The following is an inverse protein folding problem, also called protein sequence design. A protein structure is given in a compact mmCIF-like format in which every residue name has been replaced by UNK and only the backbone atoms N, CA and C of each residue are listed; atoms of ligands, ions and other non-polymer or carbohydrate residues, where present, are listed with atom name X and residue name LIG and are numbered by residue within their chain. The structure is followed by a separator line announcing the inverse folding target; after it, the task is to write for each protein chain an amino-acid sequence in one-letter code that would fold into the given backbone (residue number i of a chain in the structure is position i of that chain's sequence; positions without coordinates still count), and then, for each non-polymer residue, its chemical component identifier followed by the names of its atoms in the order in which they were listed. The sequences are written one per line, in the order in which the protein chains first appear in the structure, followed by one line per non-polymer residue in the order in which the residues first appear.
data_IF_531073590962
#
_entry.id   IF_531073590962
#
_cell.length_a   1.000
_cell.length_b   1.000
_cell.length_c   1.000
_cell.angle_alpha   90.00
_cell.angle_beta   90.00
_cell.angle_gamma   90.00
#
_symmetry.space_group_name_H-M   'P 1'
#
loop_
_entity.id
_entity.type
_entity.pdbx_description
1 polymer ?
#
# COMPACT_ATOMS: atom_id res chain seq x y z
N UNK A 1 -18.34 -1.21 0.07
CA UNK A 1 -17.20 -1.77 1.73
C UNK A 1 -17.15 -2.78 1.63
N UNK A 2 -15.80 -2.98 2.54
CA UNK A 2 -14.67 -4.52 2.70
C UNK A 2 -15.10 -4.25 4.32
N UNK A 3 -16.37 -5.04 4.93
CA UNK A 3 -16.02 -4.38 6.56
C UNK A 3 -15.29 -5.76 6.97
N UNK A 4 -14.65 -6.65 6.25
CA UNK A 4 -13.52 -7.68 6.68
C UNK A 4 -11.83 -7.40 5.94
N UNK A 5 -11.74 -6.06 5.88
CA UNK A 5 -10.71 -5.98 5.80
C UNK A 5 -10.12 -4.93 6.53
N UNK A 6 -8.54 -5.55 6.66
CA UNK A 6 -8.18 -4.02 7.64
C UNK A 6 -7.00 -3.80 7.12
N UNK A 7 -6.51 -2.38 7.27
CA UNK A 7 -5.97 -1.30 6.04
C UNK A 7 -5.04 -0.95 6.97
N UNK A 8 -3.78 -1.23 7.19
CA UNK A 8 -2.49 -0.59 8.24
C UNK A 8 -1.97 0.23 7.69
N UNK A 9 -1.95 1.51 7.87
CA UNK A 9 -1.44 2.81 7.53
C UNK A 9 -0.07 3.01 7.70
N UNK A 10 1.12 3.41 7.17
CA UNK A 10 2.43 3.85 8.22
C UNK A 10 2.83 5.15 6.84
N UNK A 11 2.03 6.23 7.06
CA UNK A 11 2.27 7.59 6.68
C UNK A 11 3.74 8.08 6.56
N UNK A 12 4.26 8.13 5.47
CA UNK A 12 5.69 9.23 5.75
C UNK A 12 5.53 10.18 4.98
N UNK A 13 6.21 11.17 6.17
CA UNK A 13 6.54 12.47 4.95
C UNK A 13 7.11 12.91 3.89
N UNK A 14 6.78 13.49 2.65
CA UNK A 14 7.51 13.41 1.97
C UNK A 14 8.77 14.99 1.92
N UNK A 15 9.49 14.86 2.91
CA UNK A 15 10.83 15.76 2.66
C UNK A 15 11.82 14.87 3.17
N UNK A 16 12.92 15.24 2.42
CA UNK A 16 14.31 14.91 2.07
C UNK A 16 14.44 14.28 3.58
N UNK A 17 14.23 15.05 4.55
CA UNK A 17 15.17 14.88 5.84
C UNK A 17 14.27 13.99 6.97
N UNK A 18 13.24 13.31 6.42
CA UNK A 18 12.58 11.70 6.81
C UNK A 18 13.08 10.62 5.66
N UNK A 19 14.09 10.25 4.38
CA UNK A 19 14.83 9.78 3.91
C UNK A 19 14.86 8.20 4.96
N UNK A 20 15.52 8.37 5.63
CA UNK A 20 15.72 6.97 6.65
C UNK A 20 14.49 6.35 7.22
N UNK A 21 13.14 7.12 7.60
CA UNK A 21 12.20 6.66 8.38
C UNK A 21 11.17 6.22 6.99
N UNK A 22 11.55 6.74 5.81
CA UNK A 22 10.82 6.00 4.46
C UNK A 22 11.62 4.51 4.01
N UNK A 23 12.78 4.24 4.33
CA UNK A 23 13.76 3.25 3.79
C UNK A 23 13.27 2.04 5.32
N UNK A 24 13.12 2.58 6.40
CA UNK A 24 13.08 1.74 7.52
C UNK A 24 11.91 0.83 7.37
N UNK A 25 10.37 2.19 6.72
CA UNK A 25 8.95 1.83 6.74
C UNK A 25 8.78 1.17 5.55
N UNK A 26 10.11 1.16 4.12
CA UNK A 26 10.10 -0.13 3.17
C UNK A 26 10.26 -0.96 3.19
N UNK A 27 10.94 -1.84 4.83
CA UNK A 27 11.15 -2.91 4.77
C UNK A 27 9.94 -4.17 5.30
N UNK A 28 8.89 -3.19 5.79
CA UNK A 28 7.97 -3.99 6.45
C UNK A 28 6.22 -3.87 5.83
N UNK A 29 6.35 -2.98 4.50
CA UNK A 29 5.24 -2.77 3.99
C UNK A 29 4.49 -4.08 3.04
N UNK A 30 3.72 -4.17 2.81
CA UNK A 30 3.14 -5.00 2.08
C UNK A 30 2.89 -4.34 0.56
N UNK A 31 2.93 -3.35 0.58
CA UNK A 31 2.42 -2.47 -0.57
C UNK A 31 2.77 -0.96 -0.44
N UNK A 32 2.77 -0.24 -1.26
CA UNK A 32 3.07 1.43 -1.28
C UNK A 32 1.88 1.99 -2.29
N UNK A 33 1.20 3.05 -1.68
CA UNK A 33 0.67 4.31 -2.56
C UNK A 33 1.20 5.55 -2.41
N UNK A 34 2.17 5.87 -3.57
CA UNK A 34 3.15 6.92 -4.10
C UNK A 34 2.01 8.22 -4.20
N UNK A 35 1.76 9.23 -3.41
CA UNK A 35 0.74 10.37 -3.51
C UNK A 35 1.67 11.58 -4.02
N UNK A 36 0.74 11.43 -5.45
CA UNK A 36 1.76 12.54 -6.10
C UNK A 36 0.80 13.76 -6.44
N UNK A 37 1.73 15.24 -6.31
CA UNK A 37 0.42 16.31 -7.08
C UNK A 37 -0.03 16.49 -8.00
N UNK A 38 -1.08 16.38 -9.01
CA UNK A 38 -1.26 16.83 -9.74
C UNK A 38 -0.63 18.08 -10.41
N UNK A 39 -0.16 19.18 -9.93
CA UNK A 39 0.73 19.96 -10.26
C UNK A 39 1.98 20.27 -10.87
N UNK A 40 2.69 19.30 -9.53
CA UNK A 40 3.73 19.14 -8.92
C UNK A 40 4.36 18.30 -9.47
N UNK A 41 3.52 16.94 -9.54
CA UNK A 41 4.32 15.44 -10.21
C UNK A 41 5.20 14.97 -9.65
N UNK A 42 6.57 14.77 -10.44
CA UNK A 42 7.62 13.82 -10.08
C UNK A 42 8.44 14.91 -9.66
N UNK A 43 8.69 15.04 -8.21
CA UNK A 43 9.78 15.74 -7.31
C UNK A 43 11.13 14.94 -7.41
N UNK A 44 12.19 15.63 -6.95
CA UNK A 44 13.48 14.70 -6.38
C UNK A 44 13.39 13.96 -5.53
N UNK A 45 12.06 14.34 -4.53
CA UNK A 45 12.10 13.35 -3.40
C UNK A 45 11.35 12.34 -3.57
N UNK A 46 10.53 12.56 -4.63
CA UNK A 46 9.37 11.28 -5.04
C UNK A 46 10.37 10.43 -6.12
N UNK A 47 11.59 10.39 -6.74
CA UNK A 47 12.61 9.96 -7.13
C UNK A 47 13.03 9.13 -5.95
N UNK A 48 13.78 9.86 -5.48
CA UNK A 48 14.37 9.45 -3.89
C UNK A 48 13.75 7.84 -3.74
N UNK A 49 12.64 8.30 -3.10
CA UNK A 49 11.69 7.17 -2.63
C UNK A 49 11.17 5.58 -3.57
N UNK A 50 10.94 6.51 -4.65
CA UNK A 50 10.55 5.69 -5.55
C UNK A 50 11.80 4.41 -6.07
N UNK A 51 13.34 4.74 -6.02
CA UNK A 51 14.12 4.00 -6.26
C UNK A 51 14.17 3.34 -5.10
N UNK A 52 14.13 3.61 -3.42
CA UNK A 52 14.56 2.89 -2.47
C UNK A 52 13.04 1.50 -2.30
N UNK A 53 11.71 1.66 -3.11
CA UNK A 53 10.97 0.99 -3.09
C UNK A 53 11.33 0.11 -4.20
N UNK A 54 11.85 0.22 -5.28
CA UNK A 54 12.73 -0.81 -6.34
C UNK A 54 13.43 -1.38 -5.85
N UNK A 55 14.72 -1.05 -4.56
CA UNK A 55 15.13 -1.50 -3.92
C UNK A 55 14.58 -2.98 -3.29
N UNK A 56 13.79 -2.40 -2.55
CA UNK A 56 13.01 -3.54 -1.74
C UNK A 56 11.88 -4.35 -2.54
N UNK A 57 11.87 -3.94 -3.70
CA UNK A 57 10.35 -4.98 -4.66
C UNK A 57 9.08 -4.71 -4.08
N UNK A 58 8.70 -3.82 -3.72
CA UNK A 58 7.90 -3.40 -3.17
C UNK A 58 6.94 -2.54 -3.91
N UNK A 59 5.55 -3.65 -4.17
CA UNK A 59 4.30 -3.17 -5.29
C UNK A 59 3.56 -2.11 -4.99
N UNK A 60 3.64 -1.04 -6.06
CA UNK A 60 3.42 0.32 -5.75
C UNK A 60 1.72 0.46 -6.47
N UNK A 61 1.29 1.40 -6.68
CA UNK A 61 0.15 2.30 -7.14
C UNK A 61 0.35 3.89 -6.93
N UNK A 62 0.05 4.48 -7.91
CA UNK A 62 0.06 5.78 -7.62
C UNK A 62 -1.01 6.58 -7.67
N UNK A 63 -1.40 7.76 -6.42
CA UNK A 63 -2.67 8.31 -6.10
C UNK A 63 -2.12 10.04 -6.54
N UNK A 64 -2.86 10.42 -8.13
CA UNK A 64 -2.62 11.61 -8.33
C UNK A 64 -3.38 12.64 -7.84
N UNK A 65 -3.32 13.15 -6.59
CA UNK A 65 -4.07 13.94 -5.97
C UNK A 65 -4.26 15.36 -6.19
N UNK A 66 -4.76 16.39 -5.50
CA UNK A 66 -5.22 17.29 -5.75
C UNK A 66 -5.38 17.78 -7.47
N UNK A 67 -6.31 17.04 -7.82
CA UNK A 67 -6.92 17.20 -9.25
C UNK A 67 -7.87 18.69 -9.31
N UNK A 68 -8.20 19.03 -8.28
CA UNK A 68 -8.91 20.37 -8.08
C UNK A 68 -8.39 21.32 -7.97
N UNK A 69 -6.87 21.56 -7.65
CA UNK A 69 -6.09 23.41 -7.98
C UNK A 69 -5.52 23.54 -8.92
N UNK A 70 -5.28 24.84 -9.14
CA UNK A 70 -4.73 25.75 -10.34
C UNK A 70 -3.81 24.65 -10.79
N UNK A 71 -3.61 24.89 -12.24
CA UNK A 71 -2.29 23.98 -12.85
C UNK A 71 -1.95 22.56 -12.44
N UNK A 72 -3.45 21.54 -12.05
CA UNK A 72 -3.53 20.29 -12.16
C UNK A 72 -3.72 19.76 -13.51
N UNK A 73 -2.79 18.53 -13.99
CA UNK A 73 -2.76 17.89 -15.06
C UNK A 73 -2.31 16.42 -15.00
N UNK A 74 -3.18 15.62 -15.26
CA UNK A 74 -2.65 13.91 -14.45
C UNK A 74 -2.40 13.59 -15.78
N UNK A 75 -2.31 13.81 -17.19
CA UNK A 75 -1.70 13.29 -18.01
C UNK A 75 -0.03 13.97 -18.09
N UNK A 76 0.38 15.22 -18.05
CA UNK A 76 1.52 15.34 -17.73
C UNK A 76 2.50 15.43 -16.79
N UNK A 77 1.38 14.74 -15.44
CA UNK A 77 1.79 13.85 -14.69
C UNK A 77 2.51 12.44 -14.68
N UNK A 78 1.29 11.96 -15.54
CA UNK A 78 1.74 10.41 -15.92
C UNK A 78 3.17 10.54 -17.27
N UNK A 79 2.99 11.45 -17.45
CA UNK A 79 3.84 11.43 -18.54
C UNK A 79 5.66 11.77 -17.47
N UNK A 80 5.33 12.61 -16.88
CA UNK A 80 7.11 12.60 -16.15
C UNK A 80 7.44 11.40 -15.33
N UNK A 81 6.57 10.42 -14.61
CA UNK A 81 6.32 9.08 -14.03
C UNK A 81 7.05 8.53 -15.45
N UNK A 82 6.51 8.05 -16.39
CA UNK A 82 7.31 7.12 -17.62
C UNK A 82 8.65 7.82 -17.49
N UNK A 83 8.32 9.63 -18.06
CA UNK A 83 9.92 9.58 -18.19
C UNK A 83 11.26 9.79 -17.09
N UNK A 84 10.89 10.07 -15.90
CA UNK A 84 11.76 10.58 -14.58
C UNK A 84 11.95 9.13 -13.94
N UNK A 85 10.56 8.36 -13.56
CA UNK A 85 11.00 6.89 -12.84
C UNK A 85 10.98 5.83 -13.82
N UNK A 86 11.40 5.76 -15.07
CA UNK A 86 11.01 4.00 -16.27
C UNK A 86 10.12 3.30 -15.58
N UNK A 87 9.12 4.28 -15.21
CA UNK A 87 7.66 2.94 -14.46
C UNK A 87 6.98 2.62 -15.27
N UNK A 88 6.59 1.19 -15.35
CA UNK A 88 5.56 1.16 -16.01
C UNK A 88 3.69 1.11 -15.29
N UNK A 89 3.61 2.78 -15.69
CA UNK A 89 2.82 2.99 -14.55
C UNK A 89 1.03 3.39 -16.07
N UNK A 90 0.06 2.19 -15.16
CA UNK A 90 -0.97 2.65 -16.00
C UNK A 90 -2.19 2.76 -15.64
N UNK A 91 -2.83 4.04 -16.25
CA UNK A 91 -4.46 4.50 -15.43
C UNK A 91 -5.02 3.05 -15.53
N UNK A 92 -5.60 3.15 -14.42
CA UNK A 92 -6.68 2.70 -13.82
C UNK A 92 -8.22 3.54 -13.72
N UNK A 93 -7.73 4.55 -14.09
CA UNK A 93 -8.77 5.46 -13.74
C UNK A 93 -8.68 6.82 -14.55
N UNK A 94 -9.42 7.49 -15.32
CA UNK A 94 -8.92 9.25 -15.47
C UNK A 94 -9.67 10.24 -14.90
N UNK A 95 -9.03 11.14 -14.64
CA UNK A 95 -10.20 12.45 -14.33
C UNK A 95 -11.15 12.56 -15.02
N UNK A 96 -12.26 13.07 -14.78
CA UNK A 96 -13.09 14.07 -14.92
C UNK A 96 -13.18 15.32 -15.06
N UNK A 97 -12.87 16.38 -15.65
CA UNK A 97 -12.35 17.23 -15.63
C UNK A 97 -11.02 17.75 -15.10
N UNK A 98 -10.62 18.97 -14.54
CA UNK A 98 -9.48 19.31 -13.73
C UNK A 98 -9.92 20.74 -13.16
N UNK A 99 -8.84 21.34 -12.06
CA UNK A 99 -8.94 22.41 -11.20
C UNK A 99 -10.08 22.71 -10.62
N UNK A 100 -11.23 23.62 -10.97
CA UNK A 100 -12.27 23.67 -10.21
C UNK A 100 -13.68 23.10 -11.34
N UNK A 101 -13.43 22.66 -12.65
CA UNK A 101 -14.40 21.63 -13.12
C UNK A 101 -13.82 20.10 -12.43
N UNK A 102 -12.78 19.89 -11.61
CA UNK A 102 -12.80 18.49 -11.32
C UNK A 102 -13.54 18.17 -10.57
N UNK A 103 -15.00 16.72 -11.44
CA UNK A 103 -15.88 16.43 -10.91
C UNK A 103 -16.00 14.78 -10.58
N UNK A 104 -14.92 14.07 -11.20
CA UNK A 104 -15.11 12.82 -10.92
C UNK A 104 -14.52 11.98 -11.63
N UNK A 105 -14.18 10.50 -11.45
CA UNK A 105 -13.58 9.97 -12.13
C UNK A 105 -13.95 9.04 -13.20
N UNK A 106 -13.07 8.37 -14.13
CA UNK A 106 -13.62 7.36 -15.06
C UNK A 106 -13.04 6.14 -14.75
N UNK A 107 -13.71 4.79 -13.89
CA UNK A 107 -13.03 3.65 -13.75
C UNK A 107 -13.28 3.13 -15.26
N UNK A 108 -12.16 2.66 -15.46
CA UNK A 108 -11.14 1.53 -16.80
C UNK A 108 -11.09 0.01 -16.62
N UNK A 109 -12.04 -0.27 -15.39
CA UNK A 109 -11.85 -1.59 -15.37
C UNK A 109 -13.92 -1.62 -15.14
N UNK A 110 -14.34 -0.93 -14.61
CA UNK A 110 -16.01 -1.03 -14.92
C UNK A 110 -16.53 -0.38 -16.27
N UNK A 111 -15.73 0.85 -16.93
CA UNK A 111 -15.89 1.45 -17.75
C UNK A 111 -17.14 2.26 -17.45
N UNK A 112 -17.40 2.72 -16.46
CA UNK A 112 -18.28 3.43 -15.90
C UNK A 112 -17.54 4.79 -15.45
N UNK A 113 -18.44 5.81 -15.18
CA UNK A 113 -17.91 6.92 -14.00
C UNK A 113 -18.49 7.17 -12.83
N UNK A 114 -17.68 7.29 -11.82
CA UNK A 114 -18.76 8.29 -10.38
C UNK A 114 -18.17 9.68 -10.87
N UNK A 115 -19.40 10.13 -10.28
CA UNK A 115 -19.07 11.72 -10.54
C UNK A 115 -20.31 12.41 -9.03
N UNK A 116 -19.67 13.30 -8.88
CA UNK A 116 -19.77 14.25 -7.70
C UNK A 116 -20.58 15.29 -7.62
N UNK A 117 -21.47 14.98 -7.08
CA UNK A 117 -22.32 16.37 -7.26
C UNK A 117 -22.54 17.58 -6.05
N UNK A 118 -21.47 17.09 -5.27
CA UNK A 118 -21.06 18.27 -4.04
C UNK A 118 -19.99 18.28 -3.93
N UNK A 119 -19.58 19.74 -3.02
CA UNK A 119 -18.35 20.05 -3.26
C UNK A 119 -17.21 18.91 -1.94
N UNK A 120 -17.87 18.25 -1.07
CA UNK A 120 -17.49 17.47 -0.47
C UNK A 120 -17.40 16.15 -0.25
N UNK A 121 -17.66 15.90 -1.72
CA UNK A 121 -17.44 14.27 -1.67
C UNK A 121 -18.53 13.42 -1.31
N UNK A 122 -19.73 13.82 -0.86
CA UNK A 122 -20.97 12.84 -0.40
C UNK A 122 -21.89 12.36 -1.34
N UNK A 123 -22.46 12.83 -2.44
CA UNK A 123 -23.19 13.16 -3.12
C UNK A 123 -22.25 12.45 -4.56
N UNK A 124 -22.09 11.07 -4.32
CA UNK A 124 -21.03 10.23 -5.47
C UNK A 124 -22.37 9.50 -6.30
N UNK A 125 -22.59 9.56 -7.52
CA UNK A 125 -23.46 8.70 -8.75
C UNK A 125 -22.38 8.01 -9.30
N UNK A 126 -22.85 6.61 -9.49
CA UNK A 126 -22.18 5.77 -10.65
C UNK A 126 -23.21 6.50 -11.95
N UNK A 127 -22.43 7.03 -13.28
CA UNK A 127 -22.94 7.19 -14.49
C UNK A 127 -22.49 6.76 -15.44
N UNK A 128 -23.08 6.91 -16.63
CA UNK A 128 -22.36 6.56 -17.85
C UNK A 128 -21.49 7.47 -18.27
N UNK A 129 -20.04 6.86 -18.79
CA UNK A 129 -19.03 8.15 -19.30
C UNK A 129 -19.73 9.33 -20.24
N UNK A 130 -19.18 10.27 -19.69
CA UNK A 130 -19.46 11.40 -20.68
C UNK A 130 -19.08 10.94 -22.33
N UNK A 131 -20.06 11.72 -22.66
CA UNK A 131 -20.12 11.68 -24.45
C UNK A 131 -18.45 11.81 -24.76
N UNK A 132 -18.17 12.77 -24.50
CA UNK A 132 -16.84 13.48 -25.06
C UNK A 132 -15.79 12.97 -24.25
N UNK A 133 -15.86 11.91 -23.32
CA UNK A 133 -15.04 11.36 -23.33
C UNK A 133 -14.76 9.59 -23.14
N UNK A 134 -15.90 9.07 -24.31
CA UNK A 134 -15.65 7.70 -24.39
C UNK A 134 -14.61 7.57 -25.37
N UNK A 135 -14.37 8.28 -26.26
CA UNK A 135 -12.62 7.74 -27.25
C UNK A 135 -11.81 7.80 -26.08
N UNK A 136 -11.08 9.08 -25.38
CA UNK A 136 -10.25 8.75 -24.80
C UNK A 136 -10.17 7.49 -23.59
N UNK A 137 -11.63 7.22 -22.88
CA UNK A 137 -11.87 6.34 -21.92
C UNK A 137 -11.73 4.86 -22.32
N UNK A 138 -11.61 5.06 -23.87
CA UNK A 138 -11.49 3.59 -24.96
C UNK A 138 -9.99 3.32 -25.08
N UNK A 139 -9.01 4.70 -25.42
CA UNK A 139 -8.11 4.64 -25.81
C UNK A 139 -7.15 4.01 -24.39
N UNK A 140 -7.57 4.68 -23.19
CA UNK A 140 -6.40 4.17 -22.02
C UNK A 140 -7.07 2.76 -21.23
N UNK A 141 -8.53 2.27 -21.92
CA UNK A 141 -8.37 1.09 -21.72
C UNK A 141 -8.01 -0.14 -22.41
N UNK A 142 -7.80 0.95 -23.49
CA UNK A 142 -6.90 -0.32 -24.36
C UNK A 142 -5.12 -0.79 -23.96
N UNK A 143 -5.46 0.13 -23.31
CA UNK A 143 -3.36 0.46 -22.75
C UNK A 143 -3.40 -0.17 -21.75
N UNK A 144 -4.36 -0.38 -20.79
CA UNK A 144 -4.77 -1.36 -19.71
C UNK A 144 -4.35 -3.10 -19.80
N UNK A 145 -5.71 -2.93 -20.91
CA UNK A 145 -5.66 -4.98 -21.67
C UNK A 145 -4.43 -5.10 -21.64
N UNK A 146 -3.91 -4.08 -22.54
CA UNK A 146 -2.31 -4.67 -23.29
C UNK A 146 -1.65 -4.95 -22.11
N UNK A 147 -1.33 -4.27 -21.21
CA UNK A 147 -0.81 -4.21 -19.90
C UNK A 147 -0.75 -5.22 -18.74
N UNK A 148 -1.95 -5.99 -18.78
CA UNK A 148 -2.56 -7.07 -18.03
C UNK A 148 -2.36 -8.42 -18.94
N UNK A 149 -2.41 -8.24 -20.10
CA UNK A 149 -2.57 -9.17 -21.34
C UNK A 149 -1.47 -10.34 -21.24
N UNK A 150 -0.27 -10.18 -20.63
CA UNK A 150 1.09 -10.92 -20.50
C UNK A 150 0.77 -11.79 -19.35
N UNK A 151 -0.18 -11.24 -18.26
CA UNK A 151 -0.88 -12.26 -16.86
C UNK A 151 -2.12 -13.25 -17.06
N UNK A 152 -2.70 -12.61 -18.40
CA UNK A 152 -4.03 -13.80 -19.02
C UNK A 152 -4.02 -13.85 -20.17
N UNK A 153 -4.10 -14.78 -20.62
CA UNK A 153 -3.54 -14.59 -22.48
C UNK A 153 -5.12 -14.33 -22.88
N UNK A 154 -6.51 -15.11 -22.56
CA UNK A 154 -8.09 -14.85 -22.67
C UNK A 154 -8.41 -13.14 -22.95
N UNK A 155 -7.72 -12.37 -22.12
CA UNK A 155 -7.93 -11.16 -22.15
C UNK A 155 -7.77 -10.75 -23.15
N UNK A 156 -6.79 -10.55 -24.16
CA UNK A 156 -6.26 -10.03 -25.50
C UNK A 156 -7.01 -11.15 -26.25
N UNK A 157 -7.41 -12.12 -26.25
CA UNK A 157 -8.11 -12.97 -27.28
C UNK A 157 -9.60 -12.47 -27.04
N UNK A 158 -10.19 -12.56 -25.99
CA UNK A 158 -11.72 -11.98 -25.99
C UNK A 158 -11.72 -10.38 -26.73
N UNK A 159 -10.64 -9.27 -26.02
CA UNK A 159 -10.52 -8.76 -26.87
C UNK A 159 -10.30 -8.30 -28.34
N UNK A 160 -9.34 -8.67 -28.65
CA UNK A 160 -9.71 -8.53 -30.53
C UNK A 160 -11.01 -9.33 -31.18
N UNK A 161 -11.53 -10.18 -30.25
CA UNK A 161 -12.80 -11.32 -30.95
C UNK A 161 -14.18 -10.13 -30.52
N UNK A 162 -13.76 -8.81 -29.70
CA UNK A 162 -14.73 -7.86 -29.93
C UNK A 162 -16.03 -8.41 -28.66
N UNK A 163 -15.69 -9.60 -28.14
CA UNK A 163 -16.27 -9.94 -26.81
C UNK A 163 -16.03 -8.99 -25.40
N UNK A 164 -17.07 -9.16 -24.71
CA UNK A 164 -17.19 -9.15 -23.55
C UNK A 164 -15.83 -9.60 -22.30
N UNK A 165 -15.09 -8.84 -21.70
CA UNK A 165 -14.11 -9.18 -20.69
C UNK A 165 -14.88 -9.33 -19.75
N UNK A 166 -15.29 -10.72 -18.53
CA UNK A 166 -15.63 -10.01 -17.36
C UNK A 166 -14.76 -9.19 -16.04
N UNK A 167 -15.06 -8.42 -15.44
CA UNK A 167 -14.28 -7.23 -14.31
C UNK A 167 -13.33 -8.13 -13.95
N UNK A 168 -14.25 -9.14 -13.28
CA UNK A 168 -13.23 -10.34 -12.12
C UNK A 168 -11.66 -10.48 -12.90
N UNK A 169 -11.89 -10.85 -13.89
CA UNK A 169 -10.21 -11.49 -15.08
C UNK A 169 -9.51 -10.39 -15.01
N UNK A 170 -9.83 -8.86 -15.31
CA UNK A 170 -9.33 -7.90 -15.58
C UNK A 170 -8.63 -7.18 -14.04
N UNK A 171 -9.44 -7.42 -13.00
CA UNK A 171 -9.43 -7.40 -11.61
C UNK A 171 -8.26 -8.02 -11.16
N UNK A 172 -8.13 -9.82 -11.10
CA UNK A 172 -7.15 -10.73 -11.26
C UNK A 172 -5.95 -10.92 -11.65
N UNK A 173 -5.47 -10.10 -13.20
CA UNK A 173 -5.31 -9.59 -13.94
C UNK A 173 -4.00 -8.35 -13.53
N UNK A 174 -4.60 -7.65 -13.05
CA UNK A 174 -3.87 -6.33 -12.80
C UNK A 174 -3.24 -6.36 -11.03
N UNK A 175 -3.88 -7.45 -10.41
CA UNK A 175 -3.40 -7.51 -8.67
C UNK A 175 -2.17 -8.29 -9.36
N UNK A 176 -2.36 -9.34 -10.07
CA UNK A 176 -0.92 -10.11 -10.38
C UNK A 176 0.03 -9.41 -11.18
N UNK A 177 -0.25 -8.30 -11.88
CA UNK A 177 0.66 -7.68 -12.39
C UNK A 177 1.47 -6.75 -11.66
N UNK A 178 0.67 -6.36 -10.28
CA UNK A 178 0.59 -5.27 -9.69
C UNK A 178 1.89 -5.77 -7.81
N UNK A 179 1.39 -6.81 -7.40
CA UNK A 179 2.19 -7.97 -6.76
C UNK A 179 3.26 -8.36 -7.18
N UNK A 180 3.58 -8.74 -8.86
CA UNK A 180 4.77 -8.88 -9.38
C UNK A 180 5.56 -7.76 -9.14
N UNK A 181 5.31 -6.42 -9.32
CA UNK A 181 6.12 -5.47 -9.33
C UNK A 181 6.20 -5.05 -10.38
N UNK A 182 5.92 -5.52 -11.63
CA UNK A 182 5.39 -5.30 -13.17
C UNK A 182 5.37 -4.25 -13.59
N UNK A 183 3.70 -3.79 -13.42
CA UNK A 183 2.93 -2.82 -13.56
C UNK A 183 2.68 -1.65 -12.03
N UNK A 184 2.46 -0.60 -12.13
CA UNK A 184 2.22 0.37 -11.28
C UNK A 184 0.76 1.12 -12.04
N UNK A 185 -0.27 0.48 -11.12
CA UNK A 185 -1.94 1.06 -11.19
C UNK A 185 -2.08 2.57 -10.77
N UNK A 186 -2.33 3.59 -11.61
CA UNK A 186 -2.33 4.78 -11.59
C UNK A 186 -4.03 5.45 -11.11
N UNK A 187 -4.29 6.25 -10.23
CA UNK A 187 -5.76 6.51 -9.67
C UNK A 187 -5.25 7.88 -9.61
N UNK A 188 -6.66 8.66 -9.07
CA UNK A 188 -6.40 10.21 -9.14
C UNK A 188 -7.95 10.55 -8.54
N UNK A 189 -7.92 11.45 -7.90
CA UNK A 189 -8.77 12.40 -6.97
C UNK A 189 -7.87 13.82 -6.48
N UNK A 190 -8.82 14.10 -5.46
CA UNK A 190 -8.79 14.91 -4.65
C UNK A 190 -9.37 14.73 -2.93
N UNK A 191 -8.38 14.01 -2.12
CA UNK A 191 -7.98 13.95 -0.93
C UNK A 191 -9.01 15.22 0.08
N UNK A 192 -8.94 16.02 -0.09
CA UNK A 192 -9.08 17.44 0.47
C UNK A 192 -10.83 17.80 0.27
N UNK A 193 -11.14 17.29 -1.24
CA UNK A 193 -12.61 17.31 -1.59
C UNK A 193 -13.68 15.91 -1.07
N UNK A 194 -12.54 15.42 -0.50
CA UNK A 194 -13.01 13.85 -0.36
C UNK A 194 -13.68 12.88 -1.88
N UNK A 195 -13.03 13.26 -3.30
CA UNK A 195 -12.92 12.86 -4.38
C UNK A 195 -12.47 11.69 -4.98
N UNK A 196 -12.58 10.51 -4.93
CA UNK A 196 -11.97 9.66 -5.35
C UNK A 196 -11.39 8.74 -4.07
N UNK A 197 -11.62 9.38 -3.04
CA UNK A 197 -10.66 8.35 -2.20
C UNK A 197 -11.14 7.04 -1.78
N UNK A 198 -12.66 6.98 -1.82
CA UNK A 198 -13.33 5.55 -2.27
C UNK A 198 -12.64 4.39 -3.33
N UNK A 199 -12.66 4.98 -3.93
CA UNK A 199 -12.47 4.46 -5.41
C UNK A 199 -10.26 3.76 -4.97
N UNK A 200 -9.92 4.86 -4.49
CA UNK A 200 -8.69 4.18 -3.99
C UNK A 200 -8.95 3.65 -2.80
N UNK A 201 -9.41 3.41 -1.91
CA UNK A 201 -9.57 1.95 -1.02
C UNK A 201 -9.79 1.19 -1.54
N UNK A 202 -10.69 0.89 -2.49
CA UNK A 202 -11.12 -0.18 -3.49
C UNK A 202 -9.92 -0.50 -3.93
N UNK A 203 -9.26 0.17 -4.61
CA UNK A 203 -7.98 -0.81 -5.62
C UNK A 203 -6.91 -0.72 -4.27
N UNK A 204 -6.75 -0.14 -3.40
CA UNK A 204 -5.93 -1.20 -2.84
C UNK A 204 -5.95 -2.39 -2.42
N UNK A 205 -7.66 -2.37 -1.84
CA UNK A 205 -8.29 -3.45 -1.92
C UNK A 205 -8.18 -4.95 -2.52
N UNK A 206 -8.59 -4.03 -3.77
CA UNK A 206 -8.49 -5.05 -4.96
C UNK A 206 -6.85 -5.76 -5.67
N UNK A 207 -6.17 -4.59 -5.21
CA UNK A 207 -4.85 -5.18 -6.11
C UNK A 207 -3.65 -4.96 -5.40
N UNK A 208 -3.33 -4.31 -3.98
CA UNK A 208 -2.23 -4.11 -3.15
C UNK A 208 -2.31 -5.61 -2.59
N UNK A 209 -0.76 -6.23 -2.05
CA UNK A 209 -0.86 -7.95 -1.62
C UNK A 209 -1.40 -7.64 -0.10
N UNK A 210 -1.75 -8.89 0.24
CA UNK A 210 -2.50 -8.79 1.41
C UNK A 210 -1.00 -9.86 2.05
N UNK A 211 -0.78 -9.39 3.64
CA UNK A 211 0.45 -10.37 4.14
C UNK A 211 1.01 -11.99 3.63
N UNK A 212 -0.36 -12.61 3.16
CA UNK A 212 -0.23 -14.00 2.66
C UNK A 212 -0.25 -14.04 1.35
N UNK A 213 -0.47 -13.08 0.86
CA UNK A 213 0.27 -12.95 -1.02
C UNK A 213 1.76 -12.85 -0.95
N UNK A 214 2.37 -12.80 -0.24
CA UNK A 214 3.77 -12.40 -0.04
C UNK A 214 4.90 -13.93 0.19
N UNK A 215 5.79 -13.88 -0.26
CA UNK A 215 6.62 -14.85 0.41
C UNK A 215 6.94 -15.04 1.73
N UNK A 216 7.06 -16.55 2.18
CA UNK A 216 7.26 -16.73 3.38
C UNK A 216 8.73 -15.84 4.16
N UNK A 217 8.58 -15.00 5.03
CA UNK A 217 10.01 -14.55 5.36
C UNK A 217 10.62 -15.70 6.11
N UNK A 218 11.87 -15.00 5.23
CA UNK A 218 13.41 -15.91 5.68
C UNK A 218 14.21 -15.50 6.71
N UNK A 219 14.91 -16.30 7.51
CA UNK A 219 15.90 -16.01 8.94
C UNK A 219 16.91 -17.38 9.00
N UNK A 220 17.28 -16.68 9.98
CA UNK A 220 18.40 -18.04 10.35
C UNK A 220 18.12 -18.23 11.90
N UNK A 221 17.89 -19.28 12.26
CA UNK A 221 18.25 -20.08 13.72
C UNK A 221 19.54 -19.09 14.62
N UNK A 222 19.49 -18.51 15.12
CA UNK A 222 20.52 -17.91 16.09
C UNK A 222 21.59 -18.92 17.17
N UNK A 223 20.53 -20.33 17.13
CA UNK A 223 21.42 -21.05 18.09
C UNK A 223 21.80 -22.37 16.80
N UNK A 224 21.39 -22.80 15.76
CA UNK A 224 22.19 -23.40 14.97
C UNK A 224 22.45 -23.38 13.95
N UNK A 225 22.31 -21.78 13.40
CA UNK A 225 22.56 -21.10 12.13
C UNK A 225 22.20 -21.54 10.48
N UNK A 226 21.16 -22.72 10.86
CA UNK A 226 20.26 -23.10 10.38
C UNK A 226 19.06 -22.01 9.12
N UNK A 227 18.52 -22.29 8.28
CA UNK A 227 17.98 -21.00 7.95
C UNK A 227 16.55 -21.37 7.60
N UNK A 228 15.84 -20.78 8.22
CA UNK A 228 14.06 -20.71 8.58
C UNK A 228 13.45 -20.20 7.88
N UNK A 229 12.11 -20.87 7.77
CA UNK A 229 10.78 -19.81 6.84
C UNK A 229 9.65 -19.73 8.33
N UNK A 230 9.22 -18.38 8.04
CA UNK A 230 7.97 -18.01 8.33
C UNK A 230 6.62 -17.78 7.76
N UNK A 231 5.75 -18.85 7.78
CA UNK A 231 5.09 -18.41 6.96
C UNK A 231 3.74 -17.31 7.89
N UNK A 232 2.77 -16.31 6.80
CA UNK A 232 2.20 -15.50 7.74
C UNK A 232 1.26 -16.26 7.68
N UNK A 233 0.97 -16.77 8.89
CA UNK A 233 -0.12 -17.85 9.79
C UNK A 233 -0.12 -17.55 10.87
N UNK A 234 -1.56 -17.45 11.60
CA UNK A 234 -1.11 -17.52 12.94
C UNK A 234 -0.94 -18.17 13.79
N UNK A 235 -1.18 -19.53 13.12
CA UNK A 235 -0.54 -20.71 13.57
C UNK A 235 0.96 -21.22 13.65
N UNK A 236 1.72 -20.18 13.12
CA UNK A 236 3.04 -20.60 13.19
C UNK A 236 3.25 -19.72 14.65
N UNK A 237 5.61 -19.75 15.01
CA UNK A 237 5.46 -19.10 15.83
C UNK A 237 5.73 -17.82 15.73
N UNK A 238 5.78 -16.95 16.64
CA UNK A 238 5.58 -15.77 16.46
C UNK A 238 6.67 -15.50 15.94
N UNK A 239 7.04 -14.39 15.14
CA UNK A 239 8.26 -13.57 14.59
C UNK A 239 7.44 -12.37 14.47
N UNK A 240 8.57 -11.09 14.54
CA UNK A 240 8.45 -9.25 14.10
C UNK A 240 9.33 -9.04 14.13
N UNK A 241 9.39 -7.46 13.28
CA UNK A 241 10.87 -6.76 13.23
C UNK A 241 10.23 -5.65 13.57
N UNK A 242 10.65 -5.09 14.52
CA UNK A 242 11.49 -3.55 15.32
C UNK A 242 11.89 -3.39 14.78
N UNK A 243 11.24 -2.03 13.85
CA UNK A 243 11.00 -1.11 12.76
C UNK A 243 11.32 0.28 12.88
N UNK A 244 11.24 1.04 14.33
CA UNK A 244 10.92 2.12 14.45
C UNK A 244 10.59 2.34 16.10
N UNK A 245 11.64 2.75 16.95
CA UNK A 245 11.74 3.26 18.15
C UNK A 245 11.17 4.95 18.41
N UNK A 246 10.41 5.06 19.76
CA UNK A 246 9.75 6.53 19.67
C UNK A 246 9.66 6.82 21.12
N UNK A 247 9.90 7.72 21.78
CA UNK A 247 9.53 7.89 23.23
C UNK A 247 8.05 9.04 23.28
N UNK A 248 7.32 8.57 23.99
CA UNK A 248 5.95 9.22 24.44
C UNK A 248 6.06 9.84 25.69
N UNK A 249 5.45 10.69 26.12
CA UNK A 249 5.90 11.50 27.08
C UNK A 249 5.16 10.83 28.09
N UNK A 250 4.08 9.98 28.03
CA UNK A 250 2.98 9.59 28.49
C UNK A 250 3.07 8.51 29.10
N UNK A 251 3.82 7.11 27.35
CA UNK A 251 3.79 5.57 28.36
C UNK A 251 5.46 5.42 28.12
N UNK A 252 6.46 6.56 27.74
CA UNK A 252 7.75 6.08 27.80
C UNK A 252 8.13 5.64 26.00
N UNK A 253 8.81 4.25 26.37
CA UNK A 253 9.66 4.37 25.41
C UNK A 253 8.61 3.00 24.50
N UNK A 254 8.35 3.75 22.96
CA UNK A 254 7.72 2.97 22.60
C UNK A 254 8.25 2.22 21.30
N UNK A 255 8.36 0.64 21.01
CA UNK A 255 8.50 0.09 19.81
C UNK A 255 8.24 -0.51 18.90
N UNK A 256 7.60 0.13 17.62
CA UNK A 256 6.68 -0.06 16.92
C UNK A 256 7.22 -1.40 15.72
N UNK A 257 6.67 -2.81 15.75
CA UNK A 257 6.61 -3.49 14.68
C UNK A 257 5.88 -4.23 13.91
N UNK A 258 5.82 -4.85 12.80
CA UNK A 258 5.40 -5.47 12.21
C UNK A 258 5.50 -7.28 12.90
N UNK A 259 4.39 -7.96 12.91
CA UNK A 259 4.20 -9.31 12.92
C UNK A 259 4.16 -10.33 11.33
N UNK A 260 5.23 -10.73 11.44
CA UNK A 260 5.71 -11.50 10.31
C UNK A 260 4.38 -13.12 10.58
N UNK A 261 4.87 -13.59 11.76
CA UNK A 261 3.98 -15.27 11.81
C UNK A 261 3.61 -15.05 13.31
N UNK A 262 2.42 -15.80 13.40
CA UNK A 262 2.27 -16.33 14.87
C UNK A 262 1.80 -15.03 15.33
N UNK A 263 1.26 -15.21 16.94
CA UNK A 263 0.24 -14.45 17.91
C UNK A 263 1.24 -14.10 19.22
N UNK A 264 0.54 -12.69 19.42
CA UNK A 264 1.61 -12.30 20.32
C UNK A 264 0.23 -11.71 21.58
N UNK A 265 -0.13 -11.84 23.06
CA UNK A 265 -0.45 -11.60 23.81
C UNK A 265 -0.11 -10.55 24.88
N UNK A 266 -0.56 -9.72 25.32
CA UNK A 266 -0.05 -8.40 26.46
C UNK A 266 0.33 -9.54 27.59
N UNK A 267 1.44 -8.53 28.12
CA UNK A 267 2.04 -9.89 29.13
C UNK A 267 3.04 -10.81 28.79
N UNK A 268 3.26 -11.29 27.52
CA UNK A 268 3.85 -12.25 27.14
C UNK A 268 5.48 -11.81 27.37
N UNK A 269 6.16 -12.77 27.32
CA UNK A 269 7.80 -12.75 27.17
C UNK A 269 8.02 -13.22 25.35
N UNK A 270 8.98 -12.48 25.19
CA UNK A 270 9.67 -12.37 23.68
C UNK A 270 11.11 -12.97 23.93
N UNK A 271 11.79 -13.43 22.35
CA UNK A 271 13.04 -13.32 22.45
C UNK A 271 13.79 -11.98 21.18
N UNK A 272 14.52 -11.06 21.92
CA UNK A 272 15.07 -10.58 21.19
C UNK A 272 16.22 -11.65 20.60
N UNK A 273 16.18 -11.89 19.43
CA UNK A 273 16.98 -12.98 18.96
C UNK A 273 18.23 -12.17 18.10
N UNK A 274 18.20 -10.84 18.08
CA UNK A 274 19.44 -10.14 17.34
C UNK A 274 20.25 -9.92 18.60
N UNK A 275 19.73 -9.53 20.11
CA UNK A 275 20.87 -9.63 20.86
C UNK A 275 20.88 -10.47 22.10
N UNK A 276 20.28 -11.50 21.86
CA UNK A 276 20.31 -12.97 22.70
C UNK A 276 19.58 -12.34 23.64
N UNK A 277 18.88 -11.45 23.81
CA UNK A 277 18.03 -11.11 25.38
C UNK A 277 16.13 -11.43 25.45
N UNK A 278 16.01 -12.13 26.24
CA UNK A 278 14.33 -11.94 26.59
C UNK A 278 14.05 -10.60 27.22
N UNK A 279 12.59 -9.92 26.26
CA UNK A 279 12.17 -8.96 27.37
C UNK A 279 10.73 -9.44 27.29
N UNK A 280 10.13 -8.74 28.41
CA UNK A 280 8.13 -8.88 28.37
C UNK A 280 7.93 -7.93 27.84
N UNK A 281 6.92 -8.13 27.06
CA UNK A 281 5.93 -7.23 26.86
C UNK A 281 4.98 -6.54 27.84
N UNK A 282 5.14 -5.53 28.26
CA UNK A 282 3.75 -4.67 29.24
C UNK A 282 3.07 -4.45 28.37
N UNK A 283 2.34 -3.77 27.45
CA UNK A 283 1.44 -3.28 26.54
C UNK A 283 1.54 -3.52 25.47
N UNK A 284 0.66 -3.55 24.65
CA UNK A 284 0.32 -3.80 23.59
C UNK A 284 -1.00 -2.83 23.03
N UNK A 285 -0.04 -1.44 21.78
CA UNK A 285 -0.87 -0.41 21.57
C UNK A 285 -1.19 -0.08 19.80
N UNK A 286 -2.49 -0.33 19.69
CA UNK A 286 -2.54 0.16 18.52
C UNK A 286 -2.98 1.74 18.43
N UNK A 287 -1.96 2.53 17.14
CA UNK A 287 -2.11 3.86 17.08
C UNK A 287 -2.69 4.32 16.14
N UNK A 288 -3.45 5.58 16.76
CA UNK A 288 -4.40 6.14 15.15
C UNK A 288 -4.04 7.41 15.67
N UNK A 289 -2.61 8.23 14.67
CA UNK A 289 -2.10 9.37 15.28
C UNK A 289 -1.54 10.03 16.30
N UNK A 290 -2.60 10.33 17.17
CA UNK A 290 -2.55 10.77 18.49
C UNK A 290 -2.98 9.54 19.39
N UNK A 291 -3.77 9.20 19.30
CA UNK A 291 -5.07 7.96 19.96
C UNK A 291 -4.28 7.18 20.47
N UNK A 292 -4.02 6.06 20.96
CA UNK A 292 -3.92 4.71 21.56
C UNK A 292 -5.17 4.07 22.12
N UNK A 293 -5.01 3.05 21.48
CA UNK A 293 -5.97 2.01 22.24
C UNK A 293 -5.08 0.47 22.67
N UNK A 294 -5.62 0.10 23.53
CA UNK A 294 -4.68 -1.01 24.20
C UNK A 294 -5.43 -2.58 23.47
N UNK A 295 -4.42 -3.30 22.89
CA UNK A 295 -4.85 -4.47 22.47
C UNK A 295 -4.63 -5.86 23.54
N UNK A 296 -5.19 -6.34 23.38
CA UNK A 296 -4.53 -7.72 24.19
C UNK A 296 -4.17 -8.93 23.56
N UNK A 297 -3.98 -9.03 22.15
CA UNK A 297 -3.52 -9.78 20.95
C UNK A 297 -3.32 -8.80 19.53
N UNK A 298 -2.35 -9.17 19.31
CA UNK A 298 -1.73 -9.02 17.96
C UNK A 298 -1.12 -10.14 17.38
N UNK A 299 -1.64 -10.13 15.72
CA UNK A 299 -2.21 -11.29 14.63
C UNK A 299 -1.03 -11.22 13.86
N UNK A 300 -0.80 -12.50 12.90
CA UNK A 300 0.39 -12.12 11.63
C UNK A 300 -0.23 -11.63 10.97
N UNK A 301 0.87 -10.29 10.35
CA UNK A 301 0.44 -9.11 9.55
C UNK A 301 0.17 -7.97 9.84
N UNK A 302 -0.44 -7.81 11.44
CA UNK A 302 -0.20 -6.50 12.39
C UNK A 302 0.69 -5.75 12.37
N UNK A 303 0.58 -4.51 12.27
CA UNK A 303 1.30 -3.20 12.76
C UNK A 303 1.16 -3.12 13.82
N UNK A 304 1.83 -2.88 14.93
CA UNK A 304 1.72 -2.10 16.78
C UNK A 304 2.78 -1.59 17.57
N UNK A 305 2.45 -0.83 18.50
CA UNK A 305 3.41 -0.39 19.43
C UNK A 305 3.72 -1.42 20.68
N UNK A 306 4.54 -1.85 21.13
CA UNK A 306 4.79 -2.72 22.42
C UNK A 306 5.82 -1.86 23.34
N UNK A 307 5.35 -1.62 24.83
CA UNK A 307 5.76 -1.15 25.47
C UNK A 307 6.34 -1.96 27.05
N UNK A 308 7.35 -1.65 27.23
CA UNK A 308 7.99 -2.46 28.25
C UNK A 308 9.40 -2.80 27.78
N UNK A 309 9.64 -2.70 26.71
CA UNK A 309 10.93 -3.43 26.17
C UNK A 309 11.91 -2.43 26.16
N UNK A 310 13.41 -3.14 26.85
CA UNK A 310 14.13 -1.95 27.58
C UNK A 310 15.30 -2.16 26.46
N UNK A 311 15.60 -3.06 25.62
CA UNK A 311 17.05 -3.50 24.75
C UNK A 311 16.73 -2.86 23.54
N UNK A 312 15.51 -3.92 23.09
CA UNK A 312 15.23 -3.75 21.57
C UNK A 312 15.58 -2.47 21.20
N UNK A 313 16.17 -2.04 19.76
CA UNK A 313 16.88 -1.23 18.90
C UNK A 313 15.92 -1.42 17.47
N UNK A 314 15.62 -0.24 16.97
CA UNK A 314 15.17 -0.42 15.62
C UNK A 314 15.89 -2.08 14.41
N UNK A 315 15.18 -2.39 13.96
CA UNK A 315 15.74 -3.78 13.15
C UNK A 315 16.02 -4.86 13.98
N UNK A 316 15.54 -5.34 15.12
CA UNK A 316 15.54 -5.92 15.92
C UNK A 316 14.88 -7.17 15.53
N UNK A 317 15.06 -8.12 15.44
CA UNK A 317 14.01 -9.42 15.92
C UNK A 317 13.22 -9.63 16.79
N UNK A 318 12.11 -9.67 17.07
CA UNK A 318 11.66 -10.34 18.22
C UNK A 318 10.76 -11.84 17.93
N UNK A 319 10.93 -12.56 18.53
CA UNK A 319 10.28 -13.98 18.11
C UNK A 319 10.00 -14.96 19.48
N UNK A 320 9.57 -16.37 19.43
CA UNK A 320 9.39 -17.00 20.34
C UNK A 320 10.55 -17.91 21.07
N UNK A 321 10.78 -17.71 22.21
CA UNK A 321 11.69 -18.18 22.70
C UNK A 321 12.24 -19.87 22.11
N UNK A 322 11.21 -20.54 22.48
CA UNK A 322 11.99 -21.88 21.52
C UNK A 322 11.45 -22.25 20.70
N UNK A 323 10.88 -20.73 19.50
CA UNK A 323 11.20 -21.23 17.98
C UNK A 323 12.15 -20.05 17.40
N UNK A 324 14.06 -19.38 17.91
CA UNK A 324 14.16 -18.71 17.60
C UNK A 324 14.40 -18.63 15.95
N UNK A 325 14.43 -17.23 15.55
CA UNK A 325 14.59 -16.95 14.04
C UNK A 325 15.43 -15.61 14.24
#
# INVERSE_FOLDING_TARGET
QFPQTRINIIDTPGHVDFTVEVERSLRVLDGSVTVMCAKGGVEPQSETVWRQADHYHVPRMIYVNKMDITGADFYHVLDMVHDRLKANAVPIQLPIGKEDTFKGIIDLVEMDADIYYDQLGKDMRVEPIPEDMVDLANEYREKLLDAVSMFDDEIMELYLEGKEIPTAKIRAAIRQATCAVEMVPVTCGSSYRNKGVQKLLDAIVDYMPAPTDVPAIKGVNPKTDAEEERKSSDDEPFAALAFKIMTDPYVGRLSFFRVYSGTLNTGSSVLNATKGKRERVGRLLQMHANHREDLETVYSGDIAAMVGLKNTTTGDTLCDENHPI
#
